data_IF_301127526394
#
_entry.id   IF_301127526394
#
_cell.length_a   1.000
_cell.length_b   1.000
_cell.length_c   1.000
_cell.angle_alpha   90.00
_cell.angle_beta   90.00
_cell.angle_gamma   90.00
#
_symmetry.space_group_name_H-M   'P 1'
#
loop_
_entity.id
_entity.type
_entity.pdbx_description
1 polymer ?
#
# COMPACT_ATOMS: atom_id res chain seq x y z
N UNK A 1 2.13 6.47 5.23
CA UNK A 1 1.01 5.77 4.40
C UNK A 1 0.15 6.02 5.16
N UNK A 2 -1.21 6.30 5.10
CA UNK A 2 -2.25 6.12 5.39
C UNK A 2 -3.84 5.32 5.24
N UNK A 3 -3.78 5.14 4.24
CA UNK A 3 -4.84 4.16 3.43
C UNK A 3 -4.27 3.25 2.10
N UNK A 4 -4.80 2.15 2.37
CA UNK A 4 -4.35 1.15 1.46
C UNK A 4 -5.80 0.99 0.56
N UNK A 5 -6.19 0.26 -0.55
CA UNK A 5 -7.00 -0.33 -1.23
C UNK A 5 -6.18 -1.85 -2.05
N UNK A 6 -6.76 -2.54 -2.12
CA UNK A 6 -6.81 -3.67 -3.22
C UNK A 6 -8.07 -4.15 -4.00
N UNK A 7 -8.28 -4.03 -5.30
CA UNK A 7 -8.92 -4.71 -5.88
C UNK A 7 -8.95 -5.66 -7.00
N UNK A 8 -9.20 -6.79 -6.47
CA UNK A 8 -9.30 -8.05 -7.66
C UNK A 8 -9.73 -7.35 -9.18
N UNK A 9 -8.99 -7.44 -10.47
CA UNK A 9 -9.29 -7.54 -11.19
C UNK A 9 -9.20 -8.84 -12.65
N UNK A 10 -11.08 -9.09 -13.26
CA UNK A 10 -12.21 -7.97 -13.35
C UNK A 10 -12.78 -8.13 -12.14
N UNK A 11 -13.13 -7.09 -12.03
CA UNK A 11 -14.36 -7.04 -10.71
C UNK A 11 -15.33 -8.86 -9.89
N UNK A 12 -15.56 -9.29 -9.44
CA UNK A 12 -15.71 -10.41 -9.02
C UNK A 12 -17.26 -10.30 -9.32
N UNK A 13 -17.95 -10.93 -10.59
CA UNK A 13 -19.11 -11.28 -11.30
C UNK A 13 -19.65 -12.76 -10.49
N UNK A 14 -18.64 -13.10 -9.81
CA UNK A 14 -19.09 -14.61 -9.13
C UNK A 14 -18.43 -14.80 -7.98
N UNK A 15 -18.38 -15.45 -7.08
CA UNK A 15 -16.98 -16.35 -5.84
C UNK A 15 -16.23 -17.31 -6.59
N UNK A 16 -15.86 -17.20 -7.78
CA UNK A 16 -15.03 -18.60 -8.54
C UNK A 16 -13.56 -17.21 -8.61
N UNK A 17 -12.12 -17.66 -8.05
CA UNK A 17 -11.28 -17.20 -8.52
C UNK A 17 -10.88 -17.16 -9.89
N UNK A 18 -10.56 -16.47 -10.79
CA UNK A 18 -9.57 -16.53 -12.08
C UNK A 18 -8.47 -16.96 -11.63
N UNK A 19 -8.18 -18.04 -12.16
CA UNK A 19 -6.24 -18.71 -11.93
C UNK A 19 -5.57 -17.31 -12.70
N UNK A 20 -5.69 -16.70 -13.38
CA UNK A 20 -4.96 -15.32 -13.31
C UNK A 20 -5.75 -13.90 -13.09
N UNK A 21 -5.79 -13.59 -12.20
CA UNK A 21 -6.75 -12.26 -12.00
C UNK A 21 -5.66 -11.41 -12.32
N UNK A 22 -5.93 -9.98 -12.45
CA UNK A 22 -5.26 -8.96 -12.24
C UNK A 22 -5.39 -8.35 -10.90
N UNK A 23 -5.05 -7.25 -10.69
CA UNK A 23 -5.17 -6.41 -9.66
C UNK A 23 -5.35 -4.88 -9.38
N UNK A 24 -5.59 -4.21 -8.74
CA UNK A 24 -4.78 -2.29 -8.93
C UNK A 24 -4.59 -2.70 -7.23
N UNK A 25 -3.80 -1.98 -6.79
CA UNK A 25 -3.21 -1.75 -5.04
C UNK A 25 -3.18 -0.39 -5.29
N UNK A 26 -3.57 0.38 -4.64
CA UNK A 26 -3.86 1.98 -4.42
C UNK A 26 -3.46 2.61 -3.04
N UNK A 27 -2.76 3.66 -2.80
CA UNK A 27 -1.79 4.11 -1.40
C UNK A 27 -2.28 5.50 -1.45
N UNK A 28 -2.90 5.62 -0.51
CA UNK A 28 -2.38 7.58 -0.12
C UNK A 28 -1.35 7.21 1.04
N UNK A 29 -0.10 8.18 0.94
CA UNK A 29 0.63 8.54 1.74
C UNK A 29 0.21 10.14 2.25
N UNK A 30 0.41 9.77 3.52
CA UNK A 30 -0.05 10.50 4.51
C UNK A 30 1.36 10.95 5.54
N UNK A 31 1.86 12.28 5.78
CA UNK A 31 2.80 12.66 6.23
C UNK A 31 2.78 13.86 6.15
N UNK A 32 3.80 14.67 6.94
CA UNK A 32 4.39 16.32 7.30
C UNK A 32 4.72 17.16 5.58
N UNK A 33 3.75 17.62 5.72
CA UNK A 33 4.19 18.58 4.34
C UNK A 33 5.51 19.61 4.46
N UNK A 34 6.24 19.17 5.47
CA UNK A 34 7.19 19.61 5.67
C UNK A 34 8.45 18.53 5.67
N UNK A 35 8.25 17.30 5.48
CA UNK A 35 8.97 16.20 5.29
C UNK A 35 9.84 16.37 3.85
N UNK A 36 11.51 16.35 4.01
CA UNK A 36 11.70 16.01 2.42
C UNK A 36 10.89 15.24 1.28
N UNK A 37 11.11 15.64 0.12
CA UNK A 37 10.18 15.31 -1.03
C UNK A 37 10.70 14.08 -1.51
N UNK A 38 9.18 12.96 -1.66
CA UNK A 38 9.62 11.71 -2.45
C UNK A 38 10.22 11.64 -3.81
N UNK A 39 11.49 10.76 -3.91
CA UNK A 39 11.62 10.79 -5.59
C UNK A 39 10.55 10.20 -6.22
N UNK A 40 10.08 10.61 -7.46
CA UNK A 40 9.22 10.11 -7.86
C UNK A 40 9.30 8.69 -8.78
N UNK A 41 8.64 7.73 -8.40
CA UNK A 41 8.42 6.20 -8.97
C UNK A 41 10.01 6.18 -10.23
N UNK A 42 10.84 5.16 -9.66
CA UNK A 42 11.88 5.06 -10.77
C UNK A 42 11.91 3.19 -10.72
N UNK A 43 13.15 2.93 -11.92
CA UNK A 43 13.47 1.55 -11.72
C UNK A 43 14.65 1.38 -10.73
N UNK A 44 15.05 0.31 -9.97
CA UNK A 44 16.02 -0.11 -9.16
C UNK A 44 16.32 -1.59 -9.00
N UNK A 45 17.38 -1.75 -8.94
CA UNK A 45 17.81 -2.78 -8.89
C UNK A 45 18.54 -3.58 -7.72
N UNK A 46 17.21 -4.42 -7.19
CA UNK A 46 17.83 -5.15 -5.36
C UNK A 46 17.84 -6.27 -5.74
N UNK A 47 18.81 -7.34 -5.41
CA UNK A 47 19.55 -8.37 -5.35
C UNK A 47 19.29 -8.85 -6.93
N UNK A 48 19.36 -8.38 -7.77
CA UNK A 48 19.16 -8.96 -9.17
C UNK A 48 17.72 -8.77 -9.61
N UNK A 49 17.23 -8.05 -9.13
CA UNK A 49 15.35 -8.01 -8.80
C UNK A 49 14.96 -6.84 -9.57
N UNK A 50 14.84 -6.49 -10.86
CA UNK A 50 14.01 -4.68 -11.19
C UNK A 50 12.98 -4.93 -10.43
N UNK A 51 12.73 -3.55 -9.30
CA UNK A 51 11.61 -3.16 -8.63
C UNK A 51 10.96 -2.02 -8.74
N UNK A 52 10.72 -1.18 -9.12
CA UNK A 52 9.83 0.02 -9.85
C UNK A 52 8.85 0.95 -8.40
N UNK A 53 9.46 2.20 -7.69
CA UNK A 53 8.68 2.55 -6.27
C UNK A 53 9.22 3.90 -6.13
N UNK A 54 8.63 5.23 -5.44
CA UNK A 54 9.01 6.40 -5.09
C UNK A 54 9.80 5.79 -4.05
N UNK A 55 10.49 7.14 -3.50
CA UNK A 55 11.40 6.78 -2.64
C UNK A 55 11.50 7.49 -1.51
N UNK A 56 11.14 8.02 -0.53
CA UNK A 56 11.43 8.23 0.50
C UNK A 56 12.68 9.31 0.20
N UNK A 57 12.49 11.03 0.87
CA UNK A 57 13.54 11.53 0.16
C UNK A 57 14.73 11.49 1.72
N UNK A 58 14.02 11.11 2.88
CA UNK A 58 14.80 11.47 4.24
C UNK A 58 14.99 10.22 4.77
N UNK A 59 14.42 9.10 4.71
CA UNK A 59 14.92 7.72 5.12
C UNK A 59 15.39 6.79 4.31
N UNK A 60 15.18 7.10 2.79
CA UNK A 60 15.83 6.27 1.79
C UNK A 60 14.88 4.81 1.28
N UNK A 61 13.56 4.67 2.30
CA UNK A 61 12.99 3.66 2.16
C UNK A 61 11.72 4.01 0.94
N UNK A 62 10.69 3.21 0.72
CA UNK A 62 9.38 3.43 0.58
C UNK A 62 8.29 2.87 1.06
N UNK A 63 7.36 3.39 0.86
CA UNK A 63 5.60 2.70 1.42
C UNK A 63 5.25 1.69 0.44
N UNK A 64 5.37 1.89 -1.25
CA UNK A 64 5.05 0.85 -1.92
C UNK A 64 6.01 0.30 -2.88
N UNK A 65 5.56 -0.61 -3.98
CA UNK A 65 6.64 -0.88 -4.72
C UNK A 65 6.32 -2.32 -5.30
N UNK A 66 6.28 -1.94 -6.71
CA UNK A 66 6.64 -3.44 -7.42
C UNK A 66 7.61 -3.96 -8.14
N UNK A 67 7.20 -5.20 -8.60
CA UNK A 67 8.79 -6.00 -9.54
C UNK A 67 7.68 -6.42 -11.12
N UNK A 68 8.71 -6.60 -11.68
CA UNK A 68 8.11 -6.84 -13.11
C UNK A 68 7.47 -8.16 -13.18
N UNK A 69 7.40 -9.35 -11.74
CA UNK A 69 7.01 -10.22 -12.04
C UNK A 69 7.21 -11.26 -11.39
N UNK A 70 7.03 -10.63 -9.77
CA UNK A 70 6.65 -11.41 -8.61
C UNK A 70 5.74 -10.65 -7.49
N UNK A 71 6.06 -9.57 -6.84
CA UNK A 71 5.79 -8.72 -6.14
C UNK A 71 5.27 -7.59 -6.10
N UNK A 72 4.21 -7.32 -5.48
CA UNK A 72 3.41 -5.57 -5.79
C UNK A 72 3.23 -5.56 -3.31
N UNK A 73 3.99 -4.97 -3.38
CA UNK A 73 4.05 -4.54 -1.85
C UNK A 73 3.05 -2.96 -1.31
N UNK A 74 2.94 -3.32 0.09
CA UNK A 74 2.35 -1.82 0.74
C UNK A 74 2.60 -1.51 1.87
N UNK A 75 3.58 -0.94 2.69
CA UNK A 75 3.54 -0.64 4.06
C UNK A 75 2.82 0.46 4.55
N UNK A 76 1.80 0.12 5.92
CA UNK A 76 1.06 0.84 6.44
C UNK A 76 1.78 0.89 7.95
N UNK A 77 1.79 2.08 8.61
CA UNK A 77 2.16 2.44 9.94
C UNK A 77 1.32 1.87 10.56
N UNK A 78 1.88 1.18 11.97
CA UNK A 78 1.08 0.22 12.76
C UNK A 78 0.42 -0.96 12.73
N UNK A 79 0.45 -1.59 13.25
CA UNK A 79 -0.31 -3.55 13.24
C UNK A 79 -2.00 -2.99 13.51
N UNK A 80 -2.26 -3.43 14.73
CA UNK A 80 -4.01 -3.80 15.25
C UNK A 80 -4.17 -2.46 15.58
N UNK A 81 -3.69 -1.70 16.76
CA UNK A 81 -3.75 -0.28 17.25
C UNK A 81 -2.69 0.29 17.53
N UNK A 82 -2.62 1.86 18.15
CA UNK A 82 -1.37 2.83 17.92
C UNK A 82 -0.72 2.10 19.07
N UNK A 83 0.00 1.89 18.44
CA UNK A 83 1.49 1.92 19.33
C UNK A 83 2.12 2.84 20.20
N UNK A 84 2.86 2.92 21.04
CA UNK A 84 3.87 3.69 21.89
C UNK A 84 5.10 4.01 21.19
N UNK A 85 5.21 4.82 20.49
CA UNK A 85 6.70 5.37 20.09
C UNK A 85 7.52 4.92 21.25
N UNK A 86 8.93 4.37 20.71
CA UNK A 86 9.63 4.21 21.38
C UNK A 86 11.24 3.70 20.86
N UNK A 87 11.93 5.55 20.34
CA UNK A 87 13.03 4.87 19.78
C UNK A 87 14.37 4.65 20.73
N UNK A 88 15.48 4.25 20.21
CA UNK A 88 16.14 4.04 18.96
C UNK A 88 15.06 2.85 18.07
N UNK A 89 14.55 2.87 16.93
CA UNK A 89 14.89 1.92 16.51
C UNK A 89 15.59 1.37 15.24
N UNK A 90 15.50 0.11 14.68
CA UNK A 90 17.21 -0.47 14.35
C UNK A 90 17.03 0.07 12.87
N UNK A 91 16.08 0.81 12.16
CA UNK A 91 15.84 1.71 10.65
C UNK A 91 14.28 1.94 10.70
N UNK A 92 14.35 2.67 9.48
CA UNK A 92 13.06 3.40 9.02
C UNK A 92 11.78 1.67 8.41
N UNK A 93 10.75 2.13 8.69
CA UNK A 93 10.01 0.90 8.20
C UNK A 93 10.02 0.72 7.05
N UNK A 94 10.00 2.10 5.93
CA UNK A 94 10.02 2.15 4.76
C UNK A 94 11.38 1.31 4.07
N UNK A 95 12.50 0.86 4.88
CA UNK A 95 13.15 -0.07 4.71
C UNK A 95 13.04 -1.54 4.52
N UNK A 96 12.15 -1.68 5.09
CA UNK A 96 11.27 -2.76 5.47
C UNK A 96 10.84 -3.58 3.42
N UNK A 97 10.34 -2.87 2.69
CA UNK A 97 10.49 -3.59 1.23
C UNK A 97 11.32 -3.42 0.90
N UNK A 98 12.00 -2.20 0.30
CA UNK A 98 13.68 -3.08 -0.15
C UNK A 98 14.07 -4.22 0.23
N UNK A 99 14.00 -4.82 1.86
CA UNK A 99 14.71 -5.81 1.96
C UNK A 99 13.97 -7.05 1.76
N UNK A 100 12.61 -6.60 1.30
CA UNK A 100 11.77 -7.90 1.16
C UNK A 100 12.63 -8.71 -0.18
N UNK A 101 12.64 -7.36 -1.05
CA UNK A 101 13.76 -8.55 -2.50
C UNK A 101 14.59 -9.47 -2.08
N UNK A 102 15.12 -9.11 -1.30
CA UNK A 102 16.87 -10.21 -1.04
C UNK A 102 16.14 -11.45 -0.42
N UNK A 103 14.54 -11.55 -0.47
CA UNK A 103 14.26 -13.13 0.22
C UNK A 103 13.78 -13.54 -1.23
N UNK A 104 13.62 -14.82 -1.02
CA UNK A 104 13.15 -15.81 -2.15
C UNK A 104 11.63 -15.53 -1.96
N UNK A 105 10.73 -15.57 -1.32
CA UNK A 105 9.37 -15.13 -1.25
C UNK A 105 8.75 -15.30 0.19
N UNK A 106 7.27 -14.35 0.14
CA UNK A 106 6.86 -14.00 1.57
C UNK A 106 7.57 -15.17 2.75
N UNK A 107 6.75 -16.28 2.50
CA UNK A 107 7.06 -16.79 3.86
C UNK A 107 8.75 -17.35 3.99
N UNK A 108 9.53 -17.08 2.92
CA UNK A 108 10.92 -16.76 3.63
C UNK A 108 11.86 -15.89 4.88
N UNK A 109 10.59 -14.32 4.19
CA UNK A 109 10.62 -13.31 4.69
C UNK A 109 10.25 -13.51 5.83
N UNK A 110 8.78 -13.62 6.02
CA UNK A 110 8.40 -13.77 7.29
C UNK A 110 8.85 -14.54 8.45
N UNK A 111 9.90 -15.73 7.79
CA UNK A 111 11.03 -16.60 8.76
C UNK A 111 11.79 -16.08 9.29
N UNK A 112 12.69 -15.47 8.13
CA UNK A 112 14.05 -15.08 8.38
C UNK A 112 14.28 -13.37 8.55
N UNK A 113 13.48 -12.72 8.01
CA UNK A 113 13.54 -11.20 8.44
C UNK A 113 14.25 -10.91 9.99
N UNK A 114 14.91 -10.19 10.47
CA UNK A 114 14.85 -9.90 11.92
C UNK A 114 13.83 -8.34 12.34
N UNK A 115 12.97 -8.66 12.66
CA UNK A 115 11.82 -7.78 12.73
C UNK A 115 11.96 -7.28 14.25
N UNK A 116 13.25 -7.64 15.18
CA UNK A 116 13.22 -7.13 16.21
C UNK A 116 13.87 -5.59 16.40
N UNK A 117 13.62 -4.75 17.32
CA UNK A 117 13.59 -3.56 17.33
C UNK A 117 13.01 -2.41 16.30
N UNK A 118 12.15 -3.26 15.09
CA UNK A 118 11.53 -2.09 13.92
C UNK A 118 10.41 -1.72 14.88
N UNK A 119 9.86 -0.82 14.52
CA UNK A 119 8.96 0.14 14.27
C UNK A 119 7.34 -0.93 14.57
N UNK A 120 6.15 -0.97 14.94
CA UNK A 120 5.07 -1.99 14.10
C UNK A 120 4.78 -1.22 13.23
N UNK A 121 4.09 -1.93 11.96
CA UNK A 121 3.64 -1.97 10.79
C UNK A 121 2.62 -2.80 10.19
N UNK A 122 2.33 -2.26 9.28
CA UNK A 122 1.05 -3.42 8.44
C UNK A 122 1.83 -3.41 7.15
N UNK A 123 2.67 -4.82 6.76
CA UNK A 123 3.25 -4.80 4.98
C UNK A 123 1.64 -5.80 4.25
N UNK A 124 1.26 -4.80 3.35
CA UNK A 124 -0.08 -6.14 2.36
C UNK A 124 1.26 -6.56 1.25
N UNK A 125 1.23 -7.66 1.26
CA UNK A 125 1.86 -8.55 -0.01
C UNK A 125 1.34 -8.74 -1.14
N UNK A 126 0.91 -8.61 -2.01
CA UNK A 126 0.27 -9.29 -3.56
C UNK A 126 1.32 -9.97 -4.26
N UNK A 127 1.43 -11.53 -4.51
CA UNK A 127 2.05 -11.98 -5.35
C UNK A 127 1.16 -12.89 -6.16
N UNK A 128 2.00 -12.15 -7.61
CA UNK A 128 1.34 -13.14 -9.28
C UNK A 128 2.31 -14.00 -9.75
N UNK A 129 3.10 -13.99 -9.24
CA UNK A 129 4.07 -14.87 -10.67
C UNK A 129 3.07 -16.05 -10.70
N UNK A 130 2.19 -16.95 -10.00
CA UNK A 130 1.76 -17.94 -10.76
C UNK A 130 -0.14 -17.81 -10.59
N UNK A 131 -0.49 -17.99 -9.03
CA UNK A 131 -1.59 -18.21 -8.53
C UNK A 131 -1.62 -16.39 -7.75
N UNK A 132 -2.39 -15.48 -7.85
CA UNK A 132 -2.66 -14.14 -7.32
C UNK A 132 -2.94 -14.49 -5.79
N UNK A 133 -2.22 -14.23 -4.90
CA UNK A 133 -2.11 -14.62 -3.63
C UNK A 133 -2.36 -12.56 -2.54
N UNK A 134 -2.94 -13.18 -1.55
CA UNK A 134 -3.34 -11.43 -0.86
C UNK A 134 -2.96 -12.11 0.47
N UNK A 135 -1.89 -11.40 1.22
CA UNK A 135 -1.09 -11.90 2.52
C UNK A 135 -0.74 -10.16 3.19
N UNK A 136 -1.48 -11.07 4.72
CA UNK A 136 -0.97 -9.35 5.34
C UNK A 136 -0.23 -9.57 6.59
N UNK A 137 0.57 -9.03 6.55
CA UNK A 137 1.92 -9.39 7.62
C UNK A 137 1.76 -8.37 8.87
N UNK A 138 1.36 -8.51 10.31
CA UNK A 138 1.54 -7.39 11.18
C UNK A 138 2.05 -7.59 11.71
N UNK A 139 3.63 -6.54 12.22
CA UNK A 139 4.21 -7.02 12.75
C UNK A 139 4.06 -5.81 13.98
N UNK A 140 3.84 -6.24 15.42
CA UNK A 140 3.13 -5.92 16.43
C UNK A 140 4.18 -4.94 17.72
N UNK A 141 5.75 -5.28 16.96
CA UNK A 141 6.60 -5.25 18.18
C UNK A 141 6.89 -6.04 18.71
N UNK A 142 6.30 -7.54 18.87
CA UNK A 142 6.69 -8.92 19.65
C UNK A 142 6.31 -10.01 19.04
N UNK A 143 5.65 -9.74 18.25
CA UNK A 143 5.17 -11.01 17.06
C UNK A 143 4.82 -11.06 15.86
N UNK A 144 5.17 -11.66 14.93
CA UNK A 144 4.84 -11.28 13.34
C UNK A 144 3.49 -12.28 13.21
N UNK A 145 2.64 -11.56 13.14
CA UNK A 145 0.99 -12.05 13.13
C UNK A 145 1.17 -12.03 11.53
N UNK A 146 0.76 -13.13 10.57
CA UNK A 146 0.56 -13.69 9.34
C UNK A 146 -0.70 -13.82 8.73
N UNK A 147 -1.55 -13.81 8.10
CA UNK A 147 -3.32 -13.93 7.59
C UNK A 147 -2.66 -13.99 5.81
N UNK A 148 -3.29 -14.93 5.45
CA UNK A 148 -3.73 -15.20 3.97
C UNK A 148 -4.93 -14.75 3.75
N UNK A 149 -5.49 -13.53 3.15
CA UNK A 149 -6.83 -13.03 2.56
C UNK A 149 -7.09 -13.60 1.31
N UNK A 150 -8.74 -13.33 1.28
CA UNK A 150 -8.94 -13.84 -0.37
C UNK A 150 -9.31 -12.96 -0.88
N UNK A 151 -7.83 -13.17 -1.95
CA UNK A 151 -7.84 -12.45 -2.85
C UNK A 151 -8.44 -12.06 -4.72
N UNK A 152 -10.11 -13.34 -4.22
CA UNK A 152 -11.17 -12.92 -4.91
C UNK A 152 -12.12 -11.67 -3.99
N UNK A 153 -11.42 -10.94 -3.15
CA UNK A 153 -12.23 -10.01 -2.17
C UNK A 153 -11.99 -8.82 -2.41
N UNK A 154 -12.40 -7.34 -2.40
CA UNK A 154 -11.44 -6.39 -1.93
C UNK A 154 -11.80 -5.48 -0.87
N UNK A 155 -10.28 -5.16 -0.58
CA UNK A 155 -10.07 -4.88 1.49
C UNK A 155 -9.95 -2.96 1.05
N UNK A 156 -10.01 -2.57 1.99
CA UNK A 156 -9.20 -1.29 2.33
C UNK A 156 -8.69 -1.60 4.08
N UNK A 157 -7.41 -1.03 3.62
CA UNK A 157 -6.53 -1.09 5.44
C UNK A 157 -6.78 0.74 5.78
N UNK A 158 -6.11 1.13 6.65
CA UNK A 158 -6.46 2.29 7.41
C UNK A 158 -5.11 2.26 8.58
N UNK A 159 -3.95 3.01 8.13
CA UNK A 159 -3.23 3.06 9.45
C UNK A 159 -3.58 3.69 10.83
N UNK A 160 -3.21 2.35 12.06
CA UNK A 160 -3.75 1.97 13.10
C UNK A 160 -3.20 3.48 14.18
N UNK A 161 -2.26 3.77 13.27
CA UNK A 161 -1.43 4.98 14.38
C UNK A 161 -1.97 6.49 14.28
N UNK A 162 -2.90 6.33 12.83
CA UNK A 162 -3.41 7.81 12.03
C UNK A 162 -4.53 7.58 12.49
N UNK A 163 -5.35 6.37 11.72
CA UNK A 163 -6.82 6.34 12.43
C UNK A 163 -7.07 5.87 14.00
N UNK A 164 -7.85 6.39 14.33
CA UNK A 164 -8.81 5.83 15.45
C UNK A 164 -9.34 4.27 15.20
N UNK A 165 -9.99 3.67 15.83
CA UNK A 165 -11.14 2.47 15.03
C UNK A 165 -12.35 3.18 14.85
N UNK A 166 -13.01 3.55 14.79
CA UNK A 166 -13.87 4.48 14.90
C UNK A 166 -13.65 4.97 13.22
N UNK A 167 -12.55 5.47 13.00
CA UNK A 167 -12.50 6.24 11.35
C UNK A 167 -12.01 5.17 10.49
N UNK A 168 -11.36 4.27 10.92
CA UNK A 168 -10.75 2.98 10.04
C UNK A 168 -12.38 2.50 9.70
N UNK A 169 -13.17 2.06 10.56
CA UNK A 169 -14.74 1.23 10.19
C UNK A 169 -15.45 2.75 9.38
N UNK A 170 -15.29 3.85 9.44
CA UNK A 170 -15.72 5.17 8.73
C UNK A 170 -15.56 5.05 7.34
N UNK A 171 -14.19 4.55 7.15
CA UNK A 171 -13.19 4.62 5.52
C UNK A 171 -13.64 3.51 5.29
N UNK A 172 -13.61 2.49 5.75
CA UNK A 172 -14.21 0.77 5.36
C UNK A 172 -15.84 1.06 4.88
N UNK A 173 -16.48 1.69 5.63
CA UNK A 173 -17.87 1.81 4.94
C UNK A 173 -18.19 2.35 3.58
N UNK A 174 -17.17 4.05 3.64
CA UNK A 174 -17.62 4.39 2.19
C UNK A 174 -16.68 3.61 1.44
N UNK A 175 -16.16 2.91 1.40
CA UNK A 175 -15.23 2.03 0.50
C UNK A 175 -16.45 1.03 0.22
N UNK A 176 -17.32 0.25 1.02
CA UNK A 176 -18.06 -1.06 0.56
C UNK A 176 -19.73 -0.18 0.11
N UNK A 177 -19.91 0.73 0.35
CA UNK A 177 -21.03 2.09 -0.48
C UNK A 177 -20.04 2.58 -1.87
N UNK A 178 -19.03 2.74 -1.85
CA UNK A 178 -18.16 3.36 -3.20
C UNK A 178 -18.24 1.80 -3.88
N UNK A 179 -17.89 0.49 -3.64
CA UNK A 179 -17.81 -0.60 -4.33
C UNK A 179 -18.98 -0.95 -5.13
N UNK A 180 -20.53 -0.85 -4.40
CA UNK A 180 -21.99 -0.96 -4.72
C UNK A 180 -22.33 0.09 -6.13
N UNK A 181 -21.47 0.68 -6.39
CA UNK A 181 -21.68 1.44 -7.33
C UNK A 181 -21.04 1.42 -8.30
N UNK A 182 -19.60 0.71 -8.73
CA UNK A 182 -18.71 -0.05 -9.37
C UNK A 182 -19.84 -1.06 -10.45
N UNK A 183 -19.69 -1.09 -11.82
CA UNK A 183 -19.67 -2.09 -12.28
C UNK A 183 -18.66 -3.09 -12.54
N UNK A 184 -17.28 -1.95 -12.97
CA UNK A 184 -15.97 -2.80 -12.81
C UNK A 184 -15.31 -2.33 -12.42
N UNK A 185 -13.96 -2.30 -12.40
CA UNK A 185 -12.45 -1.62 -11.45
C UNK A 185 -11.20 -1.24 -12.51
N UNK A 186 -11.47 -0.08 -12.32
CA UNK A 186 -10.40 0.82 -13.26
C UNK A 186 -9.46 1.85 -12.12
N UNK A 187 -8.44 1.84 -12.59
CA UNK A 187 -7.32 2.27 -11.69
C UNK A 187 -7.79 4.03 -11.78
N UNK A 188 -8.25 4.07 -12.45
CA UNK A 188 -9.00 5.49 -12.99
C UNK A 188 -9.70 5.91 -11.59
N UNK A 189 -10.92 5.26 -11.26
CA UNK A 189 -11.91 5.12 -10.64
C UNK A 189 -11.63 5.23 -8.69
N UNK A 190 -10.60 3.82 -8.80
CA UNK A 190 -9.97 3.62 -7.43
C UNK A 190 -9.41 5.10 -7.43
N UNK A 191 -8.34 5.42 -7.76
CA UNK A 191 -7.57 6.96 -8.02
C UNK A 191 -8.34 8.24 -7.08
N UNK A 192 -9.47 7.95 -7.99
CA UNK A 192 -10.94 9.19 -7.75
C UNK A 192 -11.69 9.27 -6.67
N UNK A 193 -11.50 7.44 -6.11
CA UNK A 193 -12.11 7.16 -4.63
C UNK A 193 -11.19 8.06 -3.79
N UNK A 194 -9.62 7.42 -3.46
CA UNK A 194 -8.41 8.24 -2.91
C UNK A 194 -8.26 9.65 -2.51
N UNK A 195 -8.86 10.47 -3.92
CA UNK A 195 -8.95 11.73 -3.88
C UNK A 195 -10.04 12.18 -3.34
N UNK A 196 -11.22 12.03 -3.24
CA UNK A 196 -12.70 13.10 -3.20
C UNK A 196 -13.54 12.45 -2.06
N UNK A 197 -13.14 11.09 -1.79
CA UNK A 197 -14.22 10.44 -0.41
C UNK A 197 -13.78 11.02 0.93
N UNK A 198 -14.67 11.39 1.37
CA UNK A 198 -14.76 12.28 2.50
C UNK A 198 -16.19 12.90 2.75
N UNK A 199 -16.54 13.17 4.26
CA UNK A 199 -17.44 13.54 4.83
C UNK A 199 -17.79 15.14 5.07
N UNK A 200 -16.88 15.88 4.34
CA UNK A 200 -16.73 17.68 4.66
C UNK A 200 -15.79 17.74 5.80
N UNK A 201 -15.23 16.43 6.95
CA UNK A 201 -14.23 16.73 7.32
C UNK A 201 -12.59 16.78 6.86
N UNK A 202 -11.85 17.39 6.75
CA UNK A 202 -10.86 17.19 6.01
C UNK A 202 -9.67 16.21 6.89
N UNK A 203 -9.86 16.16 8.41
CA UNK A 203 -9.39 15.62 8.98
C UNK A 203 -8.92 14.04 9.19
N UNK A 204 -10.39 13.53 8.24
CA UNK A 204 -10.68 12.31 8.59
C UNK A 204 -11.07 11.68 6.95
N UNK A 205 -11.39 12.48 6.21
CA UNK A 205 -11.41 12.24 4.54
C UNK A 205 -10.31 11.53 4.15
N UNK A 206 -10.61 10.82 3.17
CA UNK A 206 -9.05 9.83 2.35
C UNK A 206 -7.69 11.04 2.15
N UNK A 207 -8.50 11.85 1.44
CA UNK A 207 -7.20 13.29 0.89
C UNK A 207 -7.32 14.16 2.00
N UNK A 208 -7.01 13.22 3.24
CA UNK A 208 -6.96 13.94 4.75
C UNK A 208 -5.89 15.14 4.78
N UNK A 209 -6.18 16.43 5.64
CA UNK A 209 -5.22 17.32 5.92
C UNK A 209 -6.03 18.07 7.55
N UNK A 210 -4.70 17.81 8.40
CA UNK A 210 -4.73 17.92 9.64
C UNK A 210 -4.05 19.60 9.82
N UNK A 211 -4.47 20.24 10.67
CA UNK A 211 -3.82 21.56 11.77
C UNK A 211 -2.39 21.44 12.09
N UNK A 212 -1.90 20.31 12.00
CA UNK A 212 -0.78 19.93 12.58
C UNK A 212 0.29 19.93 11.33
N UNK A 213 -0.24 20.38 10.24
CA UNK A 213 0.54 19.87 9.15
C UNK A 213 1.07 18.64 8.34
N UNK A 214 0.28 17.19 9.04
CA UNK A 214 -0.21 16.32 8.42
C UNK A 214 -1.05 15.91 7.33
N UNK A 215 -0.73 15.55 5.83
CA UNK A 215 -1.73 15.78 4.92
C UNK A 215 -1.68 15.02 4.19
N UNK A 216 -2.54 14.00 2.98
CA UNK A 216 -1.79 13.32 1.79
C UNK A 216 -0.89 13.80 1.38
N UNK A 217 0.25 13.82 0.60
CA UNK A 217 1.53 14.31 -0.31
C UNK A 217 1.79 13.28 -1.19
N UNK A 218 0.68 12.46 -1.42
CA UNK A 218 1.08 11.68 -2.97
C UNK A 218 -0.50 10.43 -2.77
N UNK A 219 -0.29 10.50 -3.59
CA UNK A 219 -1.40 8.53 -4.52
C UNK A 219 -0.16 7.82 -5.16
N UNK A 220 -0.19 6.70 -4.83
CA UNK A 220 0.34 5.98 -5.83
C UNK A 220 -0.43 4.90 -5.86
N UNK A 221 -0.86 4.41 -7.37
CA UNK A 221 -1.48 3.38 -7.56
C UNK A 221 -0.86 2.09 -8.30
N UNK A 222 -0.81 1.07 -8.45
CA UNK A 222 -0.38 -0.16 -9.16
C UNK A 222 -1.40 -0.64 -9.54
N UNK A 223 -1.46 -0.93 -11.21
CA UNK A 223 -2.75 -1.73 -12.01
C UNK A 223 -1.95 -3.13 -12.29
N UNK A 224 -2.37 -4.27 -11.98
CA UNK A 224 -1.47 -5.16 -12.98
C UNK A 224 -2.87 -5.89 -13.28
N UNK A 225 -1.68 -6.87 -14.80
CA UNK A 225 -2.68 -7.26 -15.78
C UNK A 225 -1.55 -8.17 -16.16
N UNK A 226 -2.23 -9.28 -16.86
CA UNK A 226 -1.70 -10.30 -17.75
C UNK A 226 -0.62 -9.66 -18.75
N UNK A 227 -0.86 -8.65 -19.17
CA UNK A 227 0.37 -7.81 -20.35
C UNK A 227 1.15 -7.05 -19.79
N UNK A 228 0.93 -6.40 -18.49
CA UNK A 228 1.73 -5.35 -18.11
C UNK A 228 1.39 -4.61 -16.71
N UNK A 229 2.34 -4.20 -15.93
CA UNK A 229 2.20 -3.63 -15.26
C UNK A 229 1.77 -1.89 -15.58
N UNK A 230 1.12 -1.05 -14.38
CA UNK A 230 0.99 0.04 -14.29
C UNK A 230 1.00 0.71 -13.37
N UNK A 231 2.04 2.18 -13.47
CA UNK A 231 2.41 2.31 -11.66
C UNK A 231 1.74 3.53 -11.91
N UNK A 232 0.86 4.10 -11.49
CA UNK A 232 0.61 5.54 -11.48
C UNK A 232 1.07 6.32 -10.28
N UNK A 233 1.47 7.49 -10.24
CA UNK A 233 1.57 7.95 -9.10
C UNK A 233 1.47 9.80 -9.40
N UNK A 234 0.90 10.35 -8.02
CA UNK A 234 0.32 11.60 -8.19
C UNK A 234 1.08 12.44 -6.98
N UNK A 235 1.88 13.31 -7.05
CA UNK A 235 2.16 14.01 -6.22
C UNK A 235 1.39 15.03 -5.48
N UNK A 236 0.68 15.33 -4.35
CA UNK A 236 -0.09 16.55 -4.80
C UNK A 236 -0.08 17.52 -3.70
N UNK A 237 1.59 17.75 -3.58
CA UNK A 237 2.50 19.05 -3.33
C UNK A 237 2.58 19.90 -4.72
N UNK A 238 2.72 19.26 -5.34
CA UNK A 238 3.46 19.85 -6.75
C UNK A 238 1.82 19.87 -8.25
N UNK A 239 1.33 18.83 -7.83
CA UNK A 239 0.37 18.72 -8.54
C UNK A 239 0.67 17.69 -10.16
N UNK A 240 1.76 17.15 -9.88
CA UNK A 240 2.09 16.47 -10.98
C UNK A 240 1.94 14.99 -10.79
N UNK A 241 1.75 14.55 -11.87
CA UNK A 241 1.59 13.12 -12.27
C UNK A 241 2.39 12.58 -12.53
N UNK A 242 2.31 11.30 -12.74
CA UNK A 242 3.23 10.20 -13.90
C UNK A 242 2.75 9.20 -14.07
N UNK A 243 3.01 7.85 -15.03
CA UNK A 243 2.14 6.82 -15.24
C UNK A 243 3.90 5.86 -15.72
N UNK A 244 4.27 5.29 -14.97
CA UNK A 244 4.97 4.29 -15.58
C UNK A 244 4.59 2.93 -16.21
N UNK A 245 4.68 2.45 -17.38
CA UNK A 245 4.13 1.06 -17.86
C UNK A 245 5.24 -0.13 -18.10
N UNK A 246 5.24 -1.10 -17.20
CA UNK A 246 5.96 -2.11 -16.95
C UNK A 246 6.18 -3.08 -17.82
N UNK A 247 6.77 -3.50 -18.92
CA UNK A 247 6.14 -5.15 -19.53
C UNK A 247 6.34 -6.31 -18.84
N UNK A 248 5.18 -7.02 -18.82
CA UNK A 248 5.50 -8.58 -18.46
C UNK A 248 6.36 -9.07 -18.44
#
# INVERSE_FOLDING_TARGET
MCTVSFLPTPAPQTPTLPASGGFILTSNRDEMASRQRALFPRRYNLNGRTVFYPKDGLAGGTWIATDEQQYTLCLLNGAFDAHRHQPPYRHSRGQVIPAFFSYENEVDFSLHYPFVGLEPFTLVVVAYASNLTLTELRWDGTTLHRQLLNAACPYLWSSATLYPYAIRQKRERWFVEWLQLQSAYSQEAIVRFHEQTGDGDPTNALLMQRPNGIRTVSITSVEHTEQAHRLYYRDLLTETATTFRILS
#
